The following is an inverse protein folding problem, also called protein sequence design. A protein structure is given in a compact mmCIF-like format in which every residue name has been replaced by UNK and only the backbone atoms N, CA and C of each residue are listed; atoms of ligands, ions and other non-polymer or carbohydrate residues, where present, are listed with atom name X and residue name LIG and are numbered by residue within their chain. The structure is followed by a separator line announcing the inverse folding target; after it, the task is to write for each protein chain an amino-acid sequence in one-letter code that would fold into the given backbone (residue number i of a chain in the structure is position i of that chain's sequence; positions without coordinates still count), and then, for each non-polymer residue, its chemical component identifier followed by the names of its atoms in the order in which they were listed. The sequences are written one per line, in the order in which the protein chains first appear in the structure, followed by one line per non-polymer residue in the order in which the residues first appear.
data_IF_868119393145
#
_entry.id   IF_868119393145
#
_cell.length_a   1.000
_cell.length_b   1.000
_cell.length_c   1.000
_cell.angle_alpha   90.00
_cell.angle_beta   90.00
_cell.angle_gamma   90.00
#
_symmetry.space_group_name_H-M   'P 1'
#
loop_
_entity.id
_entity.type
_entity.pdbx_description
1 polymer ?
#
# COMPACT_ATOMS: atom_id res chain seq x y z
N UNK A 1 -3.58 -11.67 10.56
CA UNK A 1 -2.48 -11.07 9.88
C UNK A 1 -2.30 -10.80 8.54
N UNK A 2 -1.64 -9.46 8.64
CA UNK A 2 -1.54 -9.19 7.11
C UNK A 2 -0.48 -8.51 6.67
N UNK A 3 0.01 -8.69 5.49
CA UNK A 3 1.33 -7.86 5.24
C UNK A 3 1.32 -6.86 3.73
N UNK A 4 0.95 -5.64 4.58
CA UNK A 4 0.69 -4.63 3.43
C UNK A 4 1.57 -3.46 2.74
N UNK A 5 1.63 -3.32 1.16
CA UNK A 5 2.94 -2.95 0.93
C UNK A 5 2.20 -1.94 -0.16
N UNK A 6 2.72 -0.50 0.00
CA UNK A 6 2.56 0.46 -1.42
C UNK A 6 3.13 2.07 -0.39
N UNK A 7 4.50 2.32 -1.20
CA UNK A 7 5.04 2.93 -1.15
C UNK A 7 4.17 4.31 -1.50
N UNK A 8 3.29 5.12 -0.13
CA UNK A 8 2.85 6.38 -0.54
C UNK A 8 3.33 7.53 0.56
N UNK A 9 4.03 8.56 -0.42
CA UNK A 9 4.48 9.80 0.24
C UNK A 9 3.62 10.52 1.27
N UNK A 10 4.15 11.26 1.90
CA UNK A 10 3.24 12.27 2.54
C UNK A 10 2.58 13.69 1.86
N UNK A 11 1.19 13.81 1.52
CA UNK A 11 0.91 15.16 0.25
C UNK A 11 1.39 16.70 1.11
N UNK A 12 2.64 17.23 -0.16
CA UNK A 12 3.01 18.59 0.65
C UNK A 12 1.94 19.34 -1.00
N UNK A 13 2.68 20.38 -0.53
CA UNK A 13 2.01 21.44 -1.79
C UNK A 13 2.10 21.29 -3.20
N UNK A 14 3.48 20.44 -3.33
CA UNK A 14 3.94 19.98 -4.56
C UNK A 14 3.03 19.04 -5.42
N UNK A 15 2.89 17.93 -4.36
CA UNK A 15 1.52 17.12 -4.99
C UNK A 15 0.15 17.76 -5.51
N UNK A 16 -0.43 18.84 -4.44
CA UNK A 16 -1.73 19.68 -4.51
C UNK A 16 -1.51 20.62 -6.05
N UNK A 17 -0.28 20.95 -6.27
CA UNK A 17 -0.27 21.60 -7.60
C UNK A 17 0.12 20.73 -8.52
N UNK A 18 0.73 19.41 -8.43
CA UNK A 18 0.72 18.17 -9.88
C UNK A 18 -0.66 18.43 -10.09
N UNK A 19 -2.01 18.11 -9.12
CA UNK A 19 -2.73 17.65 -9.58
C UNK A 19 -3.96 18.89 -9.97
N UNK A 20 -4.06 19.90 -9.76
CA UNK A 20 -4.05 21.24 -9.87
C UNK A 20 -4.00 21.42 -11.58
N UNK A 21 -2.29 21.17 -12.00
CA UNK A 21 -1.99 22.07 -12.86
C UNK A 21 -1.99 20.72 -14.15
N UNK A 22 -1.93 19.20 -14.14
CA UNK A 22 -2.09 17.93 -14.82
C UNK A 22 -3.18 17.76 -15.09
N UNK A 23 -3.89 17.68 -13.83
CA UNK A 23 -5.43 17.07 -13.80
C UNK A 23 -6.70 18.10 -13.66
N UNK A 24 -6.26 19.31 -13.53
CA UNK A 24 -7.38 20.52 -13.75
C UNK A 24 -7.95 20.03 -12.39
N UNK A 25 -8.28 18.94 -11.17
CA UNK A 25 -8.54 18.93 -10.37
C UNK A 25 -7.72 18.99 -8.90
N UNK A 26 -8.96 20.46 -8.64
CA UNK A 26 -8.24 21.25 -7.23
C UNK A 26 -9.20 19.69 -5.77
N UNK A 27 -7.95 19.86 -5.31
CA UNK A 27 -8.22 18.42 -4.19
C UNK A 27 -7.09 19.08 -2.65
N UNK A 28 -7.68 19.33 -1.66
CA UNK A 28 -7.20 20.10 -0.48
C UNK A 28 -6.25 18.72 -0.24
N UNK A 29 -6.20 17.48 -0.29
CA UNK A 29 -5.81 16.73 0.44
C UNK A 29 -5.51 15.17 -0.88
N UNK A 30 -4.97 15.17 -1.81
CA UNK A 30 -4.68 14.25 -2.77
C UNK A 30 -3.47 13.25 -1.86
N UNK A 31 -3.73 11.89 -2.62
CA UNK A 31 -2.66 10.98 -1.41
C UNK A 31 -2.13 10.33 -3.16
N UNK A 32 -1.15 10.68 -3.25
CA UNK A 32 -0.40 10.16 -4.08
C UNK A 32 0.51 9.00 -3.88
N UNK A 33 0.64 7.81 -4.26
CA UNK A 33 1.53 6.56 -4.73
C UNK A 33 1.97 6.13 -5.40
N UNK A 34 2.77 5.04 -5.94
CA UNK A 34 3.32 4.17 -6.67
C UNK A 34 2.00 3.58 -7.77
N UNK A 35 2.47 2.59 -8.61
CA UNK A 35 1.89 1.92 -9.02
C UNK A 35 1.89 0.52 -8.24
N UNK A 36 2.40 0.25 -7.78
CA UNK A 36 3.01 -0.84 -7.05
C UNK A 36 1.61 -1.38 -5.91
N UNK A 37 1.20 -2.02 -5.47
CA UNK A 37 0.40 -2.30 -4.35
C UNK A 37 0.45 -3.98 -4.39
N UNK A 38 0.71 -4.10 -3.24
CA UNK A 38 0.31 -5.79 -2.52
C UNK A 38 -0.40 -5.61 -0.93
N UNK A 39 -0.99 -6.48 -1.09
CA UNK A 39 -1.96 -7.11 0.14
C UNK A 39 -2.10 -8.87 0.22
N UNK A 40 -1.05 -9.36 1.23
CA UNK A 40 -1.47 -10.56 1.98
C UNK A 40 -2.02 -10.76 2.89
N UNK A 41 -2.60 -11.50 3.46
CA UNK A 41 -4.00 -11.53 4.37
C UNK A 41 -3.94 -13.05 4.49
N UNK A 42 -4.44 -13.21 6.19
CA UNK A 42 -4.51 -14.39 6.56
C UNK A 42 -6.47 -14.32 6.52
N UNK A 43 -6.80 -15.96 6.09
CA UNK A 43 -8.76 -15.80 5.94
C UNK A 43 -8.86 -16.10 7.04
N UNK A 44 -9.17 -14.90 8.30
CA UNK A 44 -9.69 -15.30 9.43
C UNK A 44 -10.53 -14.03 10.09
N UNK A 45 -11.65 -14.02 9.20
CA UNK A 45 -12.96 -13.05 9.29
C UNK A 45 -13.99 -14.10 10.22
N UNK A 46 -14.89 -13.06 11.30
CA UNK A 46 -15.58 -13.51 12.19
C UNK A 46 -16.87 -13.64 11.59
N UNK A 47 -17.39 -12.47 10.64
CA UNK A 47 -18.61 -12.08 10.30
C UNK A 47 -18.37 -11.64 8.44
N UNK A 48 -17.78 -12.85 7.65
CA UNK A 48 -17.60 -12.88 6.59
C UNK A 48 -16.50 -11.52 5.98
N UNK A 49 -16.28 -11.32 4.79
CA UNK A 49 -15.64 -10.46 4.17
C UNK A 49 -15.83 -10.29 2.89
N UNK A 50 -15.39 -9.10 2.67
CA UNK A 50 -15.57 -9.00 1.01
C UNK A 50 -14.80 -9.94 -0.19
N UNK A 51 -15.26 -9.87 -1.21
CA UNK A 51 -14.46 -11.17 -2.05
C UNK A 51 -12.99 -10.23 -2.44
N UNK A 52 -12.12 -9.53 -1.60
CA UNK A 52 -11.14 -9.25 -1.70
C UNK A 52 -10.16 -9.35 -2.60
N UNK A 53 -9.95 -10.81 -3.06
CA UNK A 53 -9.27 -11.73 -3.99
C UNK A 53 -9.54 -11.30 -5.26
N UNK A 54 -11.08 -11.14 -5.41
CA UNK A 54 -11.32 -10.45 -6.93
C UNK A 54 -10.61 -9.26 -7.48
N UNK A 55 -9.94 -8.33 -6.85
CA UNK A 55 -9.18 -7.42 -6.78
C UNK A 55 -7.53 -7.37 -6.59
N UNK A 56 -7.18 -8.77 -6.26
CA UNK A 56 -5.53 -8.95 -6.14
C UNK A 56 -5.28 -8.73 -4.77
N UNK A 57 -6.00 -9.39 -3.90
CA UNK A 57 -5.73 -9.53 -2.30
C UNK A 57 -5.16 -10.90 -2.26
N UNK A 58 -4.33 -11.38 -1.52
CA UNK A 58 -3.44 -12.80 -1.93
C UNK A 58 -3.88 -13.27 -0.26
N UNK A 59 -4.72 -14.52 0.01
CA UNK A 59 -5.31 -14.78 0.99
C UNK A 59 -4.12 -16.23 1.53
N UNK A 60 -4.21 -16.12 2.42
CA UNK A 60 -2.73 -17.00 2.98
C UNK A 60 -3.30 -17.82 4.39
N UNK A 61 -2.84 -19.19 4.87
CA UNK A 61 -2.71 -19.53 5.89
C UNK A 61 -1.95 -19.15 6.99
N UNK A 62 -0.71 -18.58 6.71
CA UNK A 62 0.32 -18.00 7.35
C UNK A 62 0.94 -16.95 6.44
N UNK A 63 1.16 -15.75 7.17
CA UNK A 63 1.90 -14.41 6.47
C UNK A 63 2.91 -14.07 6.47
N UNK A 64 3.48 -14.53 7.73
CA UNK A 64 4.66 -14.81 8.15
C UNK A 64 6.12 -14.44 7.43
N UNK A 65 6.23 -15.28 6.24
CA UNK A 65 7.21 -15.14 5.28
C UNK A 65 7.02 -14.02 4.45
N UNK A 66 5.96 -13.34 4.09
CA UNK A 66 5.55 -12.21 2.88
C UNK A 66 5.88 -10.95 4.18
N UNK A 67 5.74 -10.90 5.04
CA UNK A 67 6.29 -9.45 6.09
C UNK A 67 7.83 -9.90 6.63
N UNK A 68 8.35 -10.56 6.20
CA UNK A 68 9.81 -11.09 6.71
C UNK A 68 10.55 -10.70 5.57
N UNK A 69 10.31 -10.65 4.25
CA UNK A 69 10.67 -10.72 2.81
C UNK A 69 10.18 -8.51 2.80
N UNK A 70 9.17 -8.58 2.82
CA UNK A 70 9.18 -6.85 3.32
C UNK A 70 9.48 -6.36 3.95
N UNK A 71 9.84 -6.40 5.12
CA UNK A 71 10.46 -6.15 6.43
C UNK A 71 11.80 -5.72 6.29
N UNK A 72 12.35 -7.08 5.26
CA UNK A 72 13.81 -7.17 5.47
C UNK A 72 14.53 -6.04 4.40
N UNK A 73 14.32 -6.60 3.17
CA UNK A 73 14.57 -6.25 1.88
C UNK A 73 13.81 -4.53 1.58
N UNK A 74 12.84 -4.20 1.79
CA UNK A 74 12.42 -3.03 1.46
C UNK A 74 12.36 -1.63 2.18
N UNK A 75 11.97 -2.28 3.33
CA UNK A 75 11.92 -1.63 4.84
C UNK A 75 13.41 -1.30 4.96
N UNK A 76 14.22 -2.63 5.57
CA UNK A 76 15.61 -2.29 5.32
C UNK A 76 16.17 -1.86 4.43
N UNK A 77 15.59 -1.66 3.30
CA UNK A 77 16.89 -0.77 2.44
C UNK A 77 16.15 0.26 2.08
N UNK A 78 15.30 0.29 2.78
CA UNK A 78 14.48 2.17 2.49
C UNK A 78 15.72 2.84 3.50
N UNK A 79 15.97 1.81 5.15
CA UNK A 79 16.19 2.58 6.17
C UNK A 79 17.94 2.60 5.72
N UNK A 80 18.09 2.34 4.81
CA UNK A 80 19.74 2.16 4.58
C UNK A 80 20.15 2.94 3.76
N UNK A 81 19.42 4.00 3.09
CA UNK A 81 19.44 5.21 1.93
C UNK A 81 18.41 5.97 2.65
N UNK A 82 17.75 6.48 3.11
CA UNK A 82 17.04 7.19 3.85
C UNK A 82 18.01 8.16 4.81
#
# INVERSE_FOLDING_TARGET
NGMVDRITPATTDREREILSSEFGLEDNWPVFCEPFKQWVLEDRFTDGRPPLEKVGVQFVSDVAPYELMKIRILNGGHATIA
#
